data_IF_941153646350
#
_entry.id   IF_941153646350
#
_cell.length_a   1.000
_cell.length_b   1.000
_cell.length_c   1.000
_cell.angle_alpha   90.00
_cell.angle_beta   90.00
_cell.angle_gamma   90.00
#
_symmetry.space_group_name_H-M   'P 1'
#
loop_
_entity.id
_entity.type
_entity.pdbx_description
1 polymer ?
#
# COMPACT_ATOMS: atom_id res chain seq x y z
N UNK A 1 -5.71 -16.64 -34.11
CA UNK A 1 -5.24 -15.15 -34.06
C UNK A 1 -5.48 -14.68 -32.71
N UNK A 2 -4.47 -13.64 -32.17
CA UNK A 2 -5.06 -13.25 -30.69
C UNK A 2 -5.45 -12.21 -30.67
N UNK A 3 -6.69 -11.64 -30.52
CA UNK A 3 -7.56 -10.35 -30.25
C UNK A 3 -6.60 -9.82 -29.18
N UNK A 4 -6.38 -8.84 -29.55
CA UNK A 4 -5.94 -7.71 -28.32
C UNK A 4 -7.31 -6.52 -27.50
N UNK A 5 -7.51 -6.65 -26.26
CA UNK A 5 -8.73 -6.25 -25.13
C UNK A 5 -9.17 -4.78 -25.98
N UNK A 6 -7.91 -4.02 -26.83
CA UNK A 6 -8.32 -3.12 -27.90
C UNK A 6 -9.30 -3.28 -28.55
N UNK A 7 -8.94 -4.53 -29.46
CA UNK A 7 -9.83 -4.75 -30.65
C UNK A 7 -11.08 -5.10 -30.32
N UNK A 8 -11.28 -6.09 -29.07
CA UNK A 8 -12.48 -6.46 -28.95
C UNK A 8 -13.50 -5.33 -28.72
N UNK A 9 -13.20 -4.71 -27.95
CA UNK A 9 -14.02 -3.18 -27.52
C UNK A 9 -14.79 -2.87 -29.31
N UNK A 10 -13.39 -2.70 -30.71
CA UNK A 10 -13.89 -2.53 -31.93
C UNK A 10 -15.03 -3.46 -32.49
N UNK A 11 -15.16 -4.93 -32.35
CA UNK A 11 -15.59 -6.13 -32.85
C UNK A 11 -16.88 -5.23 -33.19
N UNK A 12 -17.52 -5.73 -34.54
CA UNK A 12 -18.47 -5.56 -35.02
C UNK A 12 -19.01 -6.90 -35.88
N UNK A 13 -20.41 -6.90 -36.22
CA UNK A 13 -20.86 -8.24 -36.33
C UNK A 13 -20.29 -8.72 -37.62
N UNK A 14 -19.88 -7.82 -38.23
CA UNK A 14 -19.26 -8.71 -39.91
C UNK A 14 -17.85 -9.11 -39.34
N UNK A 15 -17.05 -8.12 -38.63
CA UNK A 15 -16.10 -8.84 -38.12
C UNK A 15 -16.07 -10.18 -37.41
N UNK A 16 -17.00 -10.52 -36.62
CA UNK A 16 -17.24 -11.55 -36.05
C UNK A 16 -17.89 -12.50 -36.99
N UNK A 17 -18.31 -12.75 -38.18
CA UNK A 17 -18.94 -13.05 -38.98
C UNK A 17 -17.36 -13.97 -40.11
N UNK A 18 -16.38 -13.11 -39.78
CA UNK A 18 -15.52 -13.41 -40.58
C UNK A 18 -14.31 -14.24 -39.58
N UNK A 19 -14.57 -14.22 -38.61
CA UNK A 19 -13.58 -15.17 -37.41
C UNK A 19 -14.56 -16.93 -36.90
N UNK A 20 -15.57 -16.37 -37.27
CA UNK A 20 -15.87 -18.32 -36.85
C UNK A 20 -17.38 -18.22 -38.55
N UNK A 21 -17.29 -19.59 -38.32
CA UNK A 21 -18.05 -20.16 -39.56
C UNK A 21 -19.17 -20.80 -38.95
N UNK A 22 -19.30 -21.14 -37.66
CA UNK A 22 -20.24 -21.69 -36.93
C UNK A 22 -21.46 -20.59 -36.43
N UNK A 23 -22.62 -20.65 -37.02
CA UNK A 23 -24.09 -19.56 -36.83
C UNK A 23 -23.85 -19.55 -34.86
N UNK A 24 -23.86 -20.64 -34.40
CA UNK A 24 -23.94 -20.65 -33.03
C UNK A 24 -22.89 -19.78 -32.23
N UNK A 25 -21.62 -19.94 -32.80
CA UNK A 25 -20.49 -19.45 -32.11
C UNK A 25 -20.54 -17.55 -32.56
N UNK A 26 -21.31 -17.49 -33.69
CA UNK A 26 -21.29 -16.03 -34.38
C UNK A 26 -22.52 -15.39 -33.46
N UNK A 27 -23.40 -16.02 -33.05
CA UNK A 27 -24.73 -15.50 -32.17
C UNK A 27 -24.51 -15.29 -30.80
N UNK A 28 -23.12 -16.35 -30.49
CA UNK A 28 -22.74 -15.86 -28.65
C UNK A 28 -21.50 -14.43 -28.83
N UNK A 29 -20.69 -14.67 -29.50
CA UNK A 29 -19.81 -13.67 -29.41
C UNK A 29 -20.36 -12.27 -29.56
N UNK A 30 -21.60 -11.95 -30.62
CA UNK A 30 -22.19 -10.78 -30.79
C UNK A 30 -22.91 -10.72 -29.46
N UNK A 31 -23.78 -11.81 -28.78
CA UNK A 31 -24.53 -11.19 -27.62
C UNK A 31 -23.61 -10.67 -27.00
N UNK A 32 -22.26 -11.39 -26.67
CA UNK A 32 -21.48 -11.46 -25.10
C UNK A 32 -20.35 -9.37 -25.45
N UNK A 33 -20.34 -8.89 -27.25
CA UNK A 33 -20.54 -8.27 -27.48
C UNK A 33 -21.21 -6.59 -27.42
N UNK A 34 -22.37 -7.23 -27.34
CA UNK A 34 -23.77 -6.31 -27.27
C UNK A 34 -23.72 -5.82 -25.77
N UNK A 35 -23.89 -7.18 -24.97
CA UNK A 35 -23.82 -6.81 -23.41
C UNK A 35 -22.75 -6.14 -22.99
N UNK A 36 -21.46 -6.04 -23.90
CA UNK A 36 -20.04 -5.35 -23.47
C UNK A 36 -20.36 -3.37 -23.78
N UNK A 37 -20.93 -3.36 -25.04
CA UNK A 37 -21.38 -2.45 -25.14
C UNK A 37 -22.07 -1.09 -24.27
N UNK A 38 -23.62 -2.17 -24.19
CA UNK A 38 -24.38 -1.53 -22.96
C UNK A 38 -23.95 -1.31 -21.77
N UNK A 39 -22.67 -2.37 -21.15
CA UNK A 39 -22.37 -2.04 -20.05
C UNK A 39 -21.53 -0.74 -20.21
N UNK A 40 -20.50 -0.74 -21.28
CA UNK A 40 -19.76 0.38 -21.26
C UNK A 40 -20.48 1.89 -21.40
N UNK A 41 -21.69 2.04 -22.06
CA UNK A 41 -22.55 3.07 -22.36
C UNK A 41 -23.27 3.49 -20.80
N UNK A 42 -23.62 2.57 -19.93
CA UNK A 42 -24.26 2.81 -18.80
C UNK A 42 -23.15 3.71 -17.44
N UNK A 43 -22.28 2.64 -17.47
CA UNK A 43 -21.05 3.37 -16.73
C UNK A 43 -20.56 4.58 -17.11
N UNK A 44 -20.24 5.02 -18.46
CA UNK A 44 -20.34 6.37 -18.98
C UNK A 44 -21.27 7.50 -18.22
N UNK A 45 -22.45 7.24 -18.30
CA UNK A 45 -23.07 7.69 -17.81
C UNK A 45 -23.53 7.55 -16.33
N UNK A 46 -23.12 6.75 -15.63
CA UNK A 46 -22.77 7.12 -14.32
C UNK A 46 -21.64 7.70 -13.38
N UNK A 47 -20.66 7.42 -14.13
CA UNK A 47 -19.46 8.34 -14.33
C UNK A 47 -19.92 10.08 -14.21
N UNK A 48 -20.02 9.96 -15.79
CA UNK A 48 -20.66 11.44 -16.24
C UNK A 48 -21.80 12.13 -14.82
N UNK A 49 -22.87 11.65 -14.52
CA UNK A 49 -23.23 12.16 -13.06
C UNK A 49 -22.65 12.29 -12.05
N UNK A 50 -21.89 11.01 -11.66
CA UNK A 50 -21.19 11.31 -10.39
C UNK A 50 -20.45 12.32 -10.80
N UNK A 51 -19.37 12.55 -11.35
CA UNK A 51 -18.46 13.52 -11.93
C UNK A 51 -18.92 15.30 -11.76
N UNK A 52 -20.18 14.82 -12.47
CA UNK A 52 -20.95 16.59 -12.33
C UNK A 52 -20.91 17.05 -10.77
N UNK A 53 -21.40 15.90 -9.68
CA UNK A 53 -21.52 16.13 -8.51
C UNK A 53 -20.58 16.17 -7.65
N UNK A 54 -19.59 16.17 -7.77
CA UNK A 54 -18.05 15.80 -7.00
C UNK A 54 -17.10 16.56 -7.73
N UNK A 55 -17.27 17.63 -8.24
CA UNK A 55 -16.37 18.37 -9.20
C UNK A 55 -15.95 19.78 -8.48
N UNK A 56 -16.75 19.74 -7.35
CA UNK A 56 -17.10 21.21 -6.82
C UNK A 56 -16.15 20.54 -5.25
N UNK A 57 -16.15 19.57 -4.83
CA UNK A 57 -15.42 18.88 -3.28
C UNK A 57 -13.94 19.44 -3.53
N UNK A 58 -13.10 20.31 -2.13
CA UNK A 58 -12.09 20.34 -2.31
C UNK A 58 -11.28 19.04 -2.41
N UNK A 59 -11.84 18.17 -1.60
CA UNK A 59 -11.35 16.80 -1.17
C UNK A 59 -11.04 16.38 -2.66
N UNK A 60 -11.90 16.02 -3.81
CA UNK A 60 -11.52 15.73 -4.68
C UNK A 60 -10.30 16.27 -5.81
N UNK A 61 -10.40 17.20 -5.26
CA UNK A 61 -9.40 18.52 -6.33
C UNK A 61 -7.66 18.05 -5.94
N UNK A 62 -7.56 18.03 -4.02
CA UNK A 62 -7.03 17.73 -3.97
C UNK A 62 -6.22 16.02 -4.00
N UNK A 63 -7.31 15.35 -3.93
CA UNK A 63 -6.46 13.84 -4.45
C UNK A 63 -6.00 13.74 -5.97
N UNK A 64 -6.84 14.36 -6.30
CA UNK A 64 -6.21 14.84 -7.93
C UNK A 64 -4.79 15.01 -8.09
N UNK A 65 -3.99 15.69 -7.30
CA UNK A 65 -2.57 16.02 -6.90
C UNK A 65 -1.84 14.95 -6.53
N UNK A 66 -2.29 13.86 -6.02
CA UNK A 66 -1.59 12.62 -5.55
C UNK A 66 -1.07 11.96 -7.03
N UNK A 67 0.72 11.27 -6.68
CA UNK A 67 0.74 10.92 -7.80
C UNK A 67 -0.18 9.42 -7.70
N UNK A 68 -0.24 9.32 -8.96
CA UNK A 68 -0.96 7.89 -9.95
C UNK A 68 -1.80 7.99 -9.83
N UNK A 69 -2.88 9.11 -8.92
CA UNK A 69 -4.52 9.00 -8.71
C UNK A 69 -5.01 10.11 -9.76
N UNK A 70 -5.59 9.11 -10.56
CA UNK A 70 -6.51 9.98 -11.71
C UNK A 70 -8.03 10.31 -11.12
N UNK A 71 -9.18 10.71 -12.31
CA UNK A 71 -10.10 10.83 -11.78
C UNK A 71 -11.17 9.46 -10.89
N UNK A 72 -10.81 8.29 -12.33
CA UNK A 72 -11.50 7.35 -11.07
C UNK A 72 -10.86 6.86 -9.91
N UNK A 73 -9.36 6.75 -9.79
CA UNK A 73 -9.12 6.36 -8.51
C UNK A 73 -9.48 7.70 -7.35
N UNK A 74 -9.60 8.69 -7.74
CA UNK A 74 -9.91 9.79 -6.76
C UNK A 74 -11.46 10.03 -6.12
N UNK A 75 -12.23 9.27 -7.71
CA UNK A 75 -13.57 9.37 -7.32
C UNK A 75 -14.03 7.94 -6.11
N UNK A 76 -13.00 7.00 -6.79
CA UNK A 76 -12.88 5.61 -5.42
C UNK A 76 -12.96 5.71 -4.46
N UNK A 77 -11.78 6.47 -4.13
CA UNK A 77 -11.34 6.88 -2.87
C UNK A 77 -11.96 7.63 -2.01
N UNK A 78 -12.56 9.07 -2.67
CA UNK A 78 -13.46 9.45 -1.77
C UNK A 78 -14.62 9.03 -1.99
N UNK A 79 -15.47 8.84 -2.74
CA UNK A 79 -16.80 7.84 -2.29
C UNK A 79 -16.44 6.46 -1.46
N UNK A 80 -15.55 5.89 -1.57
CA UNK A 80 -15.13 4.45 -0.08
C UNK A 80 -14.95 5.41 0.97
N UNK A 81 -14.42 6.29 1.27
CA UNK A 81 -13.97 6.76 2.17
C UNK A 81 -14.89 7.36 3.03
N UNK A 82 -15.68 8.09 2.06
CA UNK A 82 -17.25 9.15 2.83
C UNK A 82 -16.86 10.27 3.37
N UNK A 83 -16.95 10.57 4.71
CA UNK A 83 -16.19 11.54 5.75
C UNK A 83 -15.00 10.95 6.12
N UNK A 84 -13.49 11.63 5.88
CA UNK A 84 -12.31 11.56 6.55
C UNK A 84 -12.46 11.69 8.23
N UNK A 85 -13.08 12.46 8.57
CA UNK A 85 -13.04 13.04 10.09
C UNK A 85 -13.72 11.70 10.84
N UNK A 86 -14.48 10.35 10.71
CA UNK A 86 -14.41 8.80 10.64
C UNK A 86 -13.65 8.29 11.63
N UNK A 87 -12.24 8.48 10.71
CA UNK A 87 -10.90 8.02 11.18
C UNK A 87 -10.46 9.25 12.02
N UNK A 88 -9.95 8.83 13.47
CA UNK A 88 -8.92 9.78 14.43
C UNK A 88 -7.33 10.16 13.68
N UNK A 89 -6.97 8.73 13.48
CA UNK A 89 -5.82 9.10 13.64
C UNK A 89 -5.57 8.36 11.88
N UNK A 90 -4.59 8.76 11.49
CA UNK A 90 -3.73 8.62 10.33
C UNK A 90 -3.60 6.73 9.70
N UNK A 91 -3.44 6.36 11.06
CA UNK A 91 -3.37 4.84 11.01
C UNK A 91 -4.24 4.12 10.98
N UNK A 92 -5.57 4.53 11.93
CA UNK A 92 -6.67 4.20 11.21
C UNK A 92 -7.11 3.84 10.28
N UNK A 93 -6.88 4.80 9.35
CA UNK A 93 -7.07 5.18 8.03
C UNK A 93 -6.69 4.31 7.18
N UNK A 94 -5.37 3.92 7.29
CA UNK A 94 -4.36 3.34 6.67
C UNK A 94 -4.80 1.72 6.79
N UNK A 95 -5.07 1.37 7.90
CA UNK A 95 -5.56 0.02 8.32
C UNK A 95 -6.42 0.14 7.55
N UNK A 96 -7.65 0.75 7.44
CA UNK A 96 -8.49 0.61 6.80
C UNK A 96 -8.79 -0.12 5.73
N UNK A 97 -8.04 0.95 4.79
CA UNK A 97 -7.35 0.88 3.50
C UNK A 97 -6.67 -0.16 3.05
N UNK A 98 -6.13 -1.53 4.09
CA UNK A 98 -5.39 -2.89 4.25
C UNK A 98 -3.92 -2.03 3.41
N UNK A 99 -3.59 -1.55 3.35
CA UNK A 99 -2.43 -0.64 3.66
C UNK A 99 -1.00 -1.01 4.43
N UNK A 100 -1.37 -1.30 5.68
CA UNK A 100 -0.67 -2.28 6.76
C UNK A 100 -0.66 -3.28 6.71
N UNK A 101 0.46 -4.06 7.16
CA UNK A 101 0.38 -5.39 7.89
C UNK A 101 0.10 -5.19 9.50
N UNK A 102 -1.05 -6.20 9.17
CA UNK A 102 -1.55 -6.57 10.89
C UNK A 102 -0.72 -7.69 11.34
N UNK A 103 -0.74 -7.69 12.81
CA UNK A 103 -0.08 -8.53 13.03
C UNK A 103 -1.00 -8.86 14.60
N UNK A 104 -0.63 -10.27 15.01
CA UNK A 104 -1.90 -10.62 15.77
C UNK A 104 -0.41 -10.70 17.18
N UNK A 105 -0.76 -10.49 17.97
CA UNK A 105 0.26 -10.27 19.29
C UNK A 105 -0.91 -10.73 20.68
N UNK A 106 -0.53 -12.00 21.41
CA UNK A 106 -0.77 -12.19 22.63
C UNK A 106 0.46 -12.75 22.99
N UNK A 107 0.30 -12.43 24.64
CA UNK A 107 1.53 -12.69 25.60
C UNK A 107 2.74 -12.08 24.87
N UNK A 108 2.81 -10.81 24.17
CA UNK A 108 4.25 -10.23 23.92
C UNK A 108 4.91 -10.88 22.91
N UNK A 109 4.12 -12.17 22.68
CA UNK A 109 4.64 -12.91 21.25
C UNK A 109 3.66 -12.53 19.81
N UNK A 110 4.19 -12.55 18.78
CA UNK A 110 3.65 -12.57 17.65
C UNK A 110 3.32 -13.86 17.31
N UNK A 111 1.91 -14.28 16.96
CA UNK A 111 1.33 -15.42 16.79
C UNK A 111 0.94 -15.59 15.66
N UNK A 112 1.18 -14.13 14.99
CA UNK A 112 0.73 -14.62 12.96
C UNK A 112 -0.03 -13.26 12.83
N UNK A 113 0.18 -13.53 11.24
CA UNK A 113 -0.71 -11.90 10.85
C UNK A 113 -2.11 -11.93 11.14
N UNK A 114 -2.98 -10.54 11.45
CA UNK A 114 -4.19 -10.54 11.66
C UNK A 114 -4.98 -10.78 10.22
N UNK A 115 -6.49 -10.47 10.37
CA UNK A 115 -7.02 -10.91 9.30
C UNK A 115 -6.99 -9.78 7.94
N UNK A 116 -6.83 -10.45 6.78
CA UNK A 116 -6.05 -9.83 5.56
C UNK A 116 -7.19 -9.19 5.32
N UNK A 117 -8.71 -9.45 5.53
CA UNK A 117 -9.60 -9.29 5.07
C UNK A 117 -10.64 -8.21 5.42
N UNK A 118 -10.08 -7.92 6.75
CA UNK A 118 -10.72 -6.54 7.58
C UNK A 118 -10.16 -5.41 6.88
N UNK A 119 -11.18 -3.94 7.21
CA UNK A 119 -11.16 -3.32 5.80
C UNK A 119 -11.67 -2.67 4.59
N UNK A 120 -11.33 -1.73 3.90
CA UNK A 120 -11.99 -2.14 2.10
C UNK A 120 -11.37 -2.69 0.99
N UNK A 121 -11.67 -3.36 0.54
CA UNK A 121 -10.82 -3.89 -0.15
C UNK A 121 -10.53 -2.91 -1.56
N UNK A 122 -11.74 -2.23 -1.87
CA UNK A 122 -11.81 -1.33 -2.95
C UNK A 122 -10.67 -0.11 -2.63
N UNK A 123 -10.19 0.48 -1.69
CA UNK A 123 -9.81 1.07 -1.99
C UNK A 123 -7.87 0.57 -1.25
N UNK A 124 -8.24 -1.06 -0.81
CA UNK A 124 -6.62 -1.55 -0.94
C UNK A 124 -6.23 -1.53 -2.55
N UNK A 125 -7.19 -1.75 -3.80
CA UNK A 125 -7.23 -1.94 -4.92
C UNK A 125 -7.02 -0.59 -5.46
N UNK A 126 -7.91 1.16 -5.05
CA UNK A 126 -7.05 2.11 -5.37
C UNK A 126 -5.93 2.70 -5.28
N UNK A 127 -5.16 2.28 -4.26
CA UNK A 127 -3.91 2.70 -3.83
C UNK A 127 -2.67 1.60 -4.10
N UNK A 128 -2.81 0.62 -4.66
CA UNK A 128 -1.75 -0.20 -5.75
C UNK A 128 -2.31 0.04 -6.85
N UNK A 129 -2.90 0.49 -7.34
CA UNK A 129 -3.15 1.05 -8.97
C UNK A 129 -2.44 2.60 -9.08
N UNK A 130 -2.97 3.21 -8.25
CA UNK A 130 -2.11 4.24 -8.00
C UNK A 130 -0.46 4.12 -7.46
N UNK A 131 0.14 3.28 -7.05
CA UNK A 131 1.36 3.12 -6.80
C UNK A 131 2.04 2.43 -7.92
N UNK A 132 1.24 1.99 -8.93
CA UNK A 132 1.95 1.35 -9.83
C UNK A 132 2.30 2.45 -10.82
N UNK A 133 0.63 3.00 -10.97
CA UNK A 133 0.95 4.71 -11.82
C UNK A 133 2.25 5.60 -11.34
N UNK A 134 2.22 5.91 -10.23
CA UNK A 134 3.04 6.70 -9.56
C UNK A 134 4.80 6.20 -10.12
N UNK A 135 4.80 4.91 -9.54
CA UNK A 135 6.44 3.87 -9.84
C UNK A 135 6.35 4.58 -11.76
N UNK A 136 5.48 4.59 -12.39
CA UNK A 136 5.64 4.24 -14.05
C UNK A 136 5.81 5.96 -14.37
N UNK A 137 5.18 6.86 -14.17
CA UNK A 137 5.19 8.28 -14.26
C UNK A 137 5.53 9.25 -13.38
N UNK A 138 6.42 8.80 -12.23
CA UNK A 138 6.78 9.92 -10.77
C UNK A 138 8.07 9.47 -11.02
N UNK A 139 9.48 10.33 -11.38
CA UNK A 139 10.94 9.49 -10.63
C UNK A 139 11.22 9.42 -10.01
N UNK A 140 10.22 10.32 -8.82
CA UNK A 140 10.95 10.19 -7.03
C UNK A 140 10.62 9.27 -6.59
N UNK A 141 8.96 8.44 -7.11
CA UNK A 141 8.75 7.46 -6.73
C UNK A 141 9.04 5.77 -7.02
N UNK A 142 9.71 6.14 -8.40
CA UNK A 142 10.34 5.31 -8.98
C UNK A 142 11.65 4.57 -8.52
N UNK A 143 12.44 5.86 -7.70
CA UNK A 143 14.14 6.38 -7.12
C UNK A 143 13.46 4.84 -5.49
N UNK A 144 12.71 4.94 -5.15
CA UNK A 144 12.29 4.64 -3.82
C UNK A 144 11.36 3.90 -3.86
N UNK A 145 10.64 3.23 -5.26
CA UNK A 145 10.46 2.08 -5.41
C UNK A 145 11.72 0.99 -6.05
N UNK A 146 12.57 1.49 -6.69
CA UNK A 146 14.14 0.85 -6.85
C UNK A 146 14.69 0.22 -5.57
N UNK A 147 14.93 1.38 -4.92
CA UNK A 147 15.68 1.20 -3.57
C UNK A 147 14.92 0.12 -2.57
N UNK A 148 13.62 -0.21 -2.53
CA UNK A 148 12.92 -0.69 -1.62
C UNK A 148 13.07 -2.17 -2.20
N UNK A 149 12.79 -2.57 -3.04
CA UNK A 149 12.58 -3.68 -4.26
C UNK A 149 13.98 -4.48 -4.09
N UNK A 150 14.85 -3.64 -4.06
CA UNK A 150 16.53 -4.46 -3.92
C UNK A 150 16.88 -4.58 -2.41
N UNK A 151 15.55 -4.03 -1.40
CA UNK A 151 16.04 -4.79 0.15
C UNK A 151 15.15 -5.26 0.12
N UNK A 152 13.71 -5.76 -0.57
CA UNK A 152 13.45 -7.07 -0.05
C UNK A 152 12.52 -7.67 -1.10
N UNK A 153 11.49 -7.22 -1.88
CA UNK A 153 11.13 -7.46 -3.01
C UNK A 153 9.88 -6.63 -3.59
N UNK A 154 9.47 -6.37 -5.10
CA UNK A 154 8.54 -5.57 -6.05
C UNK A 154 7.28 -5.80 -5.42
N UNK A 155 6.45 -6.51 -4.46
CA UNK A 155 5.25 -6.75 -3.65
C UNK A 155 5.63 -5.99 -2.89
N UNK A 156 6.58 -5.74 -1.94
CA UNK A 156 6.92 -5.54 -0.58
C UNK A 156 6.84 -3.58 -1.10
N UNK A 157 7.68 -3.19 -2.02
CA UNK A 157 8.08 -2.03 -2.42
C UNK A 157 6.61 -1.38 -2.83
N UNK A 158 5.64 -2.15 -3.86
CA UNK A 158 4.25 -1.29 -4.28
C UNK A 158 3.48 -1.25 -2.81
N UNK A 159 3.09 -2.05 -1.80
CA UNK A 159 2.57 -2.19 -0.86
C UNK A 159 3.39 -0.84 -0.14
N UNK A 160 4.56 -0.72 0.32
CA UNK A 160 5.08 0.51 0.97
C UNK A 160 4.37 1.79 0.16
N UNK A 161 4.52 2.12 -1.27
CA UNK A 161 4.12 3.40 -1.50
C UNK A 161 2.60 3.22 -1.74
N UNK A 162 1.95 2.20 -1.58
CA UNK A 162 0.68 2.55 -1.03
C UNK A 162 0.02 3.17 -0.16
N UNK A 163 0.74 2.59 1.08
CA UNK A 163 1.06 2.91 2.02
C UNK A 163 1.20 4.42 2.51
N UNK A 164 1.83 5.17 1.72
CA UNK A 164 2.66 6.63 1.88
C UNK A 164 1.76 7.18 1.07
N UNK A 165 1.05 6.69 0.07
CA UNK A 165 -0.24 7.24 -1.05
C UNK A 165 -1.33 7.47 0.32
N UNK A 166 -1.97 6.34 0.76
CA UNK A 166 -2.81 6.44 1.66
C UNK A 166 -3.03 7.44 2.54
N UNK A 167 -1.62 7.53 3.32
CA UNK A 167 -1.54 8.57 4.27
C UNK A 167 -1.67 9.77 4.19
N UNK A 168 -0.80 10.20 2.89
CA UNK A 168 -0.78 11.28 2.08
C UNK A 168 -2.62 11.72 1.86
N UNK A 169 -3.34 10.88 1.19
CA UNK A 169 -4.78 11.05 0.83
C UNK A 169 -5.23 11.65 1.95
N UNK A 170 -5.06 10.54 3.67
CA UNK A 170 -5.51 11.35 4.31
C UNK A 170 -5.92 12.58 4.87
N UNK A 171 -4.17 13.21 4.72
CA UNK A 171 -4.35 14.65 5.29
C UNK A 171 -4.68 15.38 4.28
N UNK A 172 -4.58 15.18 3.00
CA UNK A 172 -5.17 15.95 1.97
C UNK A 172 -6.59 16.00 2.23
N UNK A 173 -7.24 15.27 2.30
CA UNK A 173 -8.64 14.65 2.57
C UNK A 173 -9.18 15.68 3.74
N UNK A 174 -8.35 15.36 4.79
CA UNK A 174 -8.42 16.56 6.33
C UNK A 174 -8.40 17.50 6.61
N UNK A 175 -7.14 17.91 5.41
CA UNK A 175 -6.59 19.44 5.64
C UNK A 175 -7.14 20.01 4.96
N UNK A 176 -7.54 19.91 3.56
CA UNK A 176 -8.09 20.44 2.02
C UNK A 176 -6.75 21.33 1.72
N UNK A 177 -5.52 20.13 1.24
CA UNK A 177 -4.30 20.87 1.12
C UNK A 177 -4.39 19.74 -0.25
N UNK A 178 -2.75 20.80 -0.99
CA UNK A 178 -2.57 19.60 -2.19
C UNK A 178 -1.40 18.51 -2.02
N UNK A 179 -1.10 17.90 -2.48
CA UNK A 179 0.06 16.42 -2.29
C UNK A 179 1.47 17.84 -2.33
N UNK A 180 2.00 17.34 -1.60
CA UNK A 180 3.70 17.69 -1.33
C UNK A 180 4.83 16.67 -1.39
N UNK A 181 4.93 16.44 -2.52
CA UNK A 181 6.44 15.46 -3.08
C UNK A 181 7.05 15.99 -2.03
N UNK A 182 7.40 16.77 -1.74
CA UNK A 182 8.62 16.48 -0.71
C UNK A 182 8.98 16.03 0.61
N UNK A 183 7.48 16.37 1.12
CA UNK A 183 7.39 15.78 2.41
C UNK A 183 7.06 14.22 2.61
N UNK A 184 6.28 13.75 1.30
CA UNK A 184 6.00 11.99 1.07
C UNK A 184 7.32 11.08 0.18
N UNK A 185 8.65 12.06 -0.33
CA UNK A 185 9.49 11.15 -1.07
C UNK A 185 11.01 11.51 -0.72
N UNK A 186 11.05 13.05 -0.15
CA UNK A 186 12.11 13.60 -0.21
C UNK A 186 12.87 13.51 1.53
N UNK A 187 11.99 13.87 2.51
CA UNK A 187 12.33 13.81 3.50
C UNK A 187 12.71 12.37 4.04
N UNK A 188 12.62 11.67 3.57
CA UNK A 188 14.05 10.34 4.12
C UNK A 188 15.32 10.55 3.70
N UNK A 189 15.35 11.34 3.38
CA UNK A 189 17.20 11.29 2.79
C UNK A 189 17.53 12.05 3.72
N UNK A 190 17.20 13.21 4.49
CA UNK A 190 17.88 13.50 5.86
C UNK A 190 17.70 12.41 6.79
N UNK A 191 16.58 12.09 6.89
CA UNK A 191 16.33 10.56 8.17
C UNK A 191 17.50 9.84 8.04
N UNK A 192 18.02 9.19 6.70
CA UNK A 192 18.12 7.78 6.19
C UNK A 192 19.87 8.53 6.47
N UNK A 193 20.42 9.36 5.98
CA UNK A 193 21.47 10.28 6.08
C UNK A 193 21.91 10.22 8.06
N UNK A 194 20.77 10.59 8.57
CA UNK A 194 20.97 11.29 10.10
C UNK A 194 21.60 9.78 10.70
N UNK A 195 20.33 8.68 10.43
CA UNK A 195 20.47 7.36 11.27
C UNK A 195 21.12 6.54 10.57
N UNK A 196 21.86 6.70 9.26
CA UNK A 196 22.90 6.31 8.70
C UNK A 196 24.30 6.82 9.57
N UNK A 197 24.06 7.73 9.68
CA UNK A 197 25.61 8.67 10.83
C UNK A 197 25.47 8.34 12.18
N UNK A 198 24.58 8.16 12.67
CA UNK A 198 24.17 7.45 14.51
C UNK A 198 24.45 6.11 14.24
N UNK A 199 24.33 5.64 13.14
CA UNK A 199 24.79 4.03 13.08
C UNK A 199 26.16 3.73 13.24
N UNK A 200 26.84 4.39 12.57
CA UNK A 200 28.19 4.32 11.77
C UNK A 200 29.05 4.98 13.53
N UNK A 201 28.34 6.24 13.93
CA UNK A 201 28.90 6.41 15.08
C UNK A 201 28.59 5.45 16.45
N UNK A 202 27.70 4.89 16.48
CA UNK A 202 27.47 4.10 17.31
C UNK A 202 28.09 2.82 17.32
N UNK A 203 28.73 2.54 15.97
CA UNK A 203 29.54 0.98 15.43
C UNK A 203 30.83 1.43 15.47
N UNK A 204 31.42 2.46 15.80
CA UNK A 204 32.81 3.05 15.77
C UNK A 204 32.70 2.83 17.31
N UNK A 205 31.83 3.68 18.46
CA UNK A 205 32.36 3.30 20.07
C UNK A 205 32.21 2.64 20.50
N UNK A 206 31.28 1.25 19.68
CA UNK A 206 31.80 -0.13 19.78
C UNK A 206 32.61 -0.85 20.02
N UNK A 207 33.28 -0.58 18.76
CA UNK A 207 34.85 -1.13 18.31
C UNK A 207 35.78 -0.25 18.93
N UNK A 208 35.54 0.83 19.68
CA UNK A 208 36.54 2.24 20.47
C UNK A 208 36.83 1.49 21.67
N UNK A 209 35.79 0.47 22.46
CA UNK A 209 35.76 -0.29 23.75
C UNK A 209 36.44 -0.94 23.93
N UNK A 210 37.54 -0.78 25.18
CA UNK A 210 38.88 -1.41 25.75
C UNK A 210 38.20 -2.99 25.71
N UNK A 211 38.54 -4.13 25.50
CA UNK A 211 38.21 -5.09 25.93
C UNK A 211 39.34 -5.30 27.17
N UNK A 212 38.19 -5.30 28.36
CA UNK A 212 38.97 -6.04 29.88
C UNK A 212 39.70 -6.93 29.56
N UNK A 213 40.83 -7.52 29.48
CA UNK A 213 41.63 -8.00 30.02
C UNK A 213 41.08 -9.03 31.03
N UNK A 214 40.59 -10.18 30.54
CA UNK A 214 40.38 -11.48 31.68
C UNK A 214 41.52 -11.42 32.38
N UNK A 215 41.27 -10.91 33.51
CA UNK A 215 42.58 -11.77 34.68
C UNK A 215 42.03 -12.92 34.87
N UNK A 216 42.76 -14.37 34.75
CA UNK A 216 42.82 -15.61 35.31
C UNK A 216 42.89 -15.06 37.05
N UNK A 217 41.59 -15.77 37.59
CA UNK A 217 41.86 -15.84 39.16
C UNK A 217 41.80 -17.49 39.28
N UNK A 218 43.45 -18.03 39.69
CA UNK A 218 43.38 -18.91 40.50
C UNK A 218 42.49 -19.51 41.48
N UNK A 219 42.34 -20.97 41.20
CA UNK A 219 41.35 -21.69 42.53
C UNK A 219 40.97 -21.43 43.77
N UNK A 220 40.26 -21.50 44.01
CA UNK A 220 39.90 -22.07 45.48
C UNK A 220 38.51 -22.89 45.40
N UNK A 221 38.12 -24.06 45.71
CA UNK A 221 37.60 -25.24 45.76
C UNK A 221 37.11 -24.71 47.21
N UNK A 222 35.19 -24.48 47.00
CA UNK A 222 34.47 -24.67 47.68
C UNK A 222 33.20 -25.62 47.53
N UNK A 223 33.24 -26.77 48.43
CA UNK A 223 32.53 -27.92 48.84
C UNK A 223 30.85 -27.46 48.44
N UNK A 224 29.64 -27.97 48.01
CA UNK A 224 28.48 -27.78 48.30
C UNK A 224 27.61 -28.12 49.56
N UNK A 225 27.11 -26.83 50.15
CA UNK A 225 26.43 -26.64 51.35
C UNK A 225 24.76 -27.11 50.59
N UNK A 226 24.16 -27.82 51.20
CA UNK A 226 22.94 -28.63 51.33
C UNK A 226 22.36 -27.72 52.32
N UNK A 227 20.79 -26.95 51.42
CA UNK A 227 19.59 -25.90 52.04
C UNK A 227 18.66 -25.72 51.91
N UNK A 228 17.90 -27.21 52.31
CA UNK A 228 15.99 -26.54 51.98
C UNK A 228 15.53 -25.93 52.91
N UNK A 229 14.47 -25.24 52.48
CA UNK A 229 13.69 -24.53 53.48
C UNK A 229 12.83 -24.15 52.31
N UNK A 230 11.09 -24.88 52.96
CA UNK A 230 9.93 -24.81 52.45
C UNK A 230 9.15 -23.47 52.38
N UNK A 231 8.07 -23.91 51.36
CA UNK A 231 6.69 -22.95 51.64
C UNK A 231 6.77 -21.95 52.35
N UNK A 232 5.82 -20.91 51.67
CA UNK A 232 4.70 -20.34 52.54
C UNK A 232 3.89 -20.11 51.34
N UNK A 233 2.23 -20.30 50.99
CA UNK A 233 1.59 -19.28 50.52
C UNK A 233 0.84 -18.43 51.30
N UNK A 234 0.63 -17.58 50.46
CA UNK A 234 -0.64 -16.26 50.77
C UNK A 234 -1.34 -16.08 48.97
#
# INVERSE_FOLDING_TARGET
MRVGSNEVKKLDGDWVRGLFKEEHLILAVNTSVGVMRYLGERIKQIEGVVKSRVKLRPEFEGLLTLPGVGEILGLTIMLEVGDIRRFPEVGNYASYCRCVRSSRISNEKRKGEGNRKNGNKYLSWAYVEAANFAIRDYPEVQRYYQRKAAKSNGVVAIKAISHKLSRASYYIMRDQVDYDPEKLFYGEREVEEESSLLRKSRRKKFLDFPRKAHKEVDGEEVKPGLGLVKNHQI
#
